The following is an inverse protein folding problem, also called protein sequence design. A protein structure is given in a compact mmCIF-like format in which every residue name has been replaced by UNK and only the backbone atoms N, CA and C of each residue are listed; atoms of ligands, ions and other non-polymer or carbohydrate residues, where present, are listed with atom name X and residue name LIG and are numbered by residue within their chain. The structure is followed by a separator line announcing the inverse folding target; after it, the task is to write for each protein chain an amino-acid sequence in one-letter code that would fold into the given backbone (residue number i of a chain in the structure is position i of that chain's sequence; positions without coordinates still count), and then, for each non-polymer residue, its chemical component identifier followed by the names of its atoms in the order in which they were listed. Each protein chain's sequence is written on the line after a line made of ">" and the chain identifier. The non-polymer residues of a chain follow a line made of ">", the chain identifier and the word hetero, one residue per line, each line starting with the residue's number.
data_IF_407576688802
#
_entry.id   IF_407576688802
#
_cell.length_a   1.000
_cell.length_b   1.000
_cell.length_c   1.000
_cell.angle_alpha   90.00
_cell.angle_beta   90.00
_cell.angle_gamma   90.00
#
_symmetry.space_group_name_H-M   'P 1'
#
loop_
_entity.id
_entity.type
_entity.pdbx_description
1 polymer ?
#
# COMPACT_ATOMS: atom_id res chain seq x y z
N UNK A 1 -18.15 11.40 15.21
CA UNK A 1 -16.68 11.59 14.27
C UNK A 1 -17.28 12.10 12.59
N UNK A 2 -18.32 13.19 12.53
CA UNK A 2 -18.66 13.25 11.25
C UNK A 2 -18.37 14.32 10.83
N UNK A 3 -17.76 15.43 11.37
CA UNK A 3 -17.21 16.30 10.91
C UNK A 3 -15.54 16.39 10.29
N UNK A 4 -15.15 15.46 10.58
CA UNK A 4 -13.88 15.07 10.06
C UNK A 4 -12.95 14.87 9.18
N UNK A 5 -14.06 13.93 8.41
CA UNK A 5 -13.27 13.52 6.66
C UNK A 5 -14.05 14.10 6.07
N UNK A 6 -15.09 14.64 6.10
CA UNK A 6 -15.89 15.13 4.91
C UNK A 6 -15.62 16.14 4.74
N UNK A 7 -15.35 17.03 5.47
CA UNK A 7 -14.92 18.33 5.38
C UNK A 7 -13.12 19.12 4.25
N UNK A 8 -12.61 18.02 4.30
CA UNK A 8 -10.88 17.94 3.86
C UNK A 8 -11.83 17.03 2.15
N UNK A 9 -12.18 16.10 2.36
CA UNK A 9 -12.42 15.91 1.21
C UNK A 9 -13.63 16.47 0.04
N UNK A 10 -14.54 17.17 0.62
CA UNK A 10 -15.52 17.95 0.22
C UNK A 10 -14.87 19.27 -0.22
N UNK A 11 -13.86 20.26 0.06
CA UNK A 11 -12.73 20.94 0.27
C UNK A 11 -12.12 20.75 -0.80
N UNK A 12 -11.53 19.54 -1.31
CA UNK A 12 -10.56 19.41 -2.24
C UNK A 12 -11.37 19.64 -3.49
N UNK A 13 -12.45 18.39 -3.64
CA UNK A 13 -13.64 18.75 -4.27
C UNK A 13 -13.67 20.52 -5.25
N UNK A 14 -14.16 21.13 -4.49
CA UNK A 14 -14.50 22.48 -4.45
C UNK A 14 -13.16 22.77 -5.34
N UNK A 15 -12.30 22.83 -4.53
CA UNK A 15 -10.71 23.58 -4.83
C UNK A 15 -10.67 23.17 -6.98
N UNK A 16 -10.84 22.01 -6.75
CA UNK A 16 -10.50 21.46 -8.25
C UNK A 16 -11.77 21.98 -9.47
N UNK A 17 -12.54 22.47 -8.71
CA UNK A 17 -13.85 22.89 -9.46
C UNK A 17 -13.42 24.41 -9.67
N UNK A 18 -12.88 25.30 -8.67
CA UNK A 18 -12.84 26.53 -8.63
C UNK A 18 -11.20 26.70 -9.57
N UNK A 19 -10.85 25.57 -9.96
CA UNK A 19 -9.61 25.59 -10.97
C UNK A 19 -9.59 25.38 -11.93
N UNK A 20 -10.78 24.07 -12.35
CA UNK A 20 -10.93 24.01 -13.42
C UNK A 20 -12.10 24.51 -14.56
N UNK A 21 -12.84 25.21 -13.71
CA UNK A 21 -13.89 25.86 -14.37
C UNK A 21 -13.95 27.21 -14.05
N UNK A 22 -13.47 27.93 -15.23
CA UNK A 22 -13.48 29.25 -15.18
C UNK A 22 -14.42 30.26 -15.35
N UNK A 23 -15.70 29.55 -15.52
CA UNK A 23 -17.06 30.50 -15.79
C UNK A 23 -17.70 30.37 -14.11
N UNK A 24 -17.69 31.35 -13.59
CA UNK A 24 -18.02 31.63 -11.78
C UNK A 24 -19.71 30.73 -11.92
N UNK A 25 -20.42 31.31 -13.05
CA UNK A 25 -22.13 30.34 -12.81
C UNK A 25 -22.15 29.26 -13.08
N UNK A 26 -20.88 28.50 -14.02
CA UNK A 26 -21.06 27.20 -13.82
C UNK A 26 -20.75 26.64 -13.00
N UNK A 27 -19.29 27.16 -12.25
CA UNK A 27 -19.02 26.64 -11.11
C UNK A 27 -20.14 26.49 -9.99
N UNK A 28 -20.82 27.88 -9.68
CA UNK A 28 -21.83 27.79 -8.65
C UNK A 28 -22.61 26.88 -8.71
N UNK A 29 -23.24 26.67 -10.15
CA UNK A 29 -24.60 25.14 -10.90
C UNK A 29 -24.07 23.88 -10.03
N UNK A 30 -22.65 24.19 -10.45
CA UNK A 30 -21.77 22.45 -9.90
C UNK A 30 -21.79 22.25 -8.33
N UNK A 31 -21.22 23.49 -7.79
CA UNK A 31 -21.75 23.70 -6.44
C UNK A 31 -22.87 23.65 -5.60
N UNK A 32 -23.71 24.14 -6.43
CA UNK A 32 -25.34 23.61 -5.67
C UNK A 32 -25.72 22.55 -6.29
N UNK A 33 -25.39 21.79 -7.13
CA UNK A 33 -26.21 20.41 -7.94
C UNK A 33 -25.28 19.21 -6.33
N UNK A 34 -23.54 19.32 -6.24
CA UNK A 34 -23.01 18.70 -5.23
C UNK A 34 -23.48 18.78 -3.79
N UNK A 35 -23.72 19.99 -3.53
CA UNK A 35 -24.80 20.21 -2.11
C UNK A 35 -26.13 19.27 -2.26
N UNK A 36 -27.20 19.52 -3.05
CA UNK A 36 -28.30 18.93 -3.50
C UNK A 36 -27.64 17.29 -3.24
N UNK A 37 -26.49 16.73 -4.37
CA UNK A 37 -26.32 15.15 -4.14
C UNK A 37 -26.05 14.86 -2.69
N UNK A 38 -25.51 15.77 -2.07
CA UNK A 38 -25.01 15.61 -0.50
C UNK A 38 -25.93 15.75 0.35
N UNK A 39 -27.05 16.42 0.10
CA UNK A 39 -28.02 16.27 0.96
C UNK A 39 -29.28 15.34 0.78
N UNK A 40 -29.59 15.07 -0.68
CA UNK A 40 -30.35 13.97 -0.97
C UNK A 40 -29.79 12.41 -0.56
N UNK A 41 -28.60 12.10 0.46
CA UNK A 41 -28.10 10.99 0.79
C UNK A 41 -27.59 9.82 -0.44
N UNK A 42 -27.22 10.03 -1.38
CA UNK A 42 -26.36 9.12 -1.89
C UNK A 42 -24.91 9.07 -2.11
N UNK A 43 -24.63 9.76 -0.87
CA UNK A 43 -23.29 9.80 -0.16
C UNK A 43 -23.26 8.42 1.11
N UNK A 44 -24.47 7.92 1.31
CA UNK A 44 -24.19 6.67 2.10
C UNK A 44 -24.07 5.48 1.31
N UNK A 45 -24.24 5.67 0.16
CA UNK A 45 -23.74 4.17 -1.12
C UNK A 45 -22.69 4.37 -1.11
N UNK A 46 -22.10 5.55 -1.36
CA UNK A 46 -20.59 5.76 -1.87
C UNK A 46 -19.72 5.88 -0.29
N UNK A 47 -19.91 5.91 0.93
CA UNK A 47 -19.70 5.63 1.69
C UNK A 47 -19.57 4.11 2.15
N UNK A 48 -20.64 3.27 2.21
CA UNK A 48 -20.51 1.98 2.05
C UNK A 48 -19.59 1.56 1.70
N UNK A 49 -19.83 1.66 -0.19
CA UNK A 49 -18.80 1.29 -1.30
C UNK A 49 -17.41 1.66 -1.09
N UNK A 50 -16.53 2.49 -0.16
CA UNK A 50 -15.67 2.54 0.21
C UNK A 50 -15.45 2.17 1.96
N UNK A 51 -16.16 1.88 2.80
CA UNK A 51 -16.17 0.96 3.72
C UNK A 51 -15.73 -0.04 3.62
N UNK A 52 -16.27 -1.28 2.45
CA UNK A 52 -16.41 -2.20 2.46
C UNK A 52 -14.80 -1.82 1.36
N UNK A 53 -14.91 -1.49 0.36
CA UNK A 53 -13.24 -1.19 -0.26
C UNK A 53 -12.28 -0.92 0.91
N UNK A 54 -12.37 -0.32 1.71
CA UNK A 54 -11.42 -0.11 2.56
C UNK A 54 -11.49 -1.29 3.65
N UNK A 55 -12.74 -1.75 4.10
CA UNK A 55 -12.34 -3.17 4.92
C UNK A 55 -11.91 -4.11 3.78
N UNK A 56 -11.91 -4.34 2.85
CA UNK A 56 -11.09 -4.62 2.00
C UNK A 56 -9.92 -4.96 1.91
N UNK A 57 -9.19 -3.76 1.63
CA UNK A 57 -8.03 -3.05 2.00
C UNK A 57 -7.19 -2.86 2.92
N UNK A 58 -7.65 -2.50 4.04
CA UNK A 58 -7.67 -2.93 5.25
C UNK A 58 -7.67 -4.22 6.23
N UNK A 59 -8.38 -5.44 5.03
CA UNK A 59 -7.80 -6.68 5.53
C UNK A 59 -6.37 -6.89 5.13
N UNK A 60 -5.80 -6.49 6.05
CA UNK A 60 -4.26 -6.92 6.34
C UNK A 60 -4.25 -8.32 6.27
N UNK A 61 -3.75 -8.66 4.91
CA UNK A 61 -3.82 -10.61 4.90
C UNK A 61 -3.00 -11.05 5.59
N UNK A 62 -3.36 -12.10 6.79
CA UNK A 62 -2.33 -11.90 7.37
C UNK A 62 -0.92 -12.54 6.50
N UNK A 63 -1.64 -12.99 5.77
CA UNK A 63 -0.33 -13.51 4.29
C UNK A 63 0.06 -12.39 4.02
N UNK A 64 -0.07 -11.65 3.55
CA UNK A 64 0.53 -10.16 3.32
C UNK A 64 1.18 -9.32 3.63
N UNK A 65 0.95 -9.47 5.40
CA UNK A 65 1.91 -8.99 6.42
C UNK A 65 3.22 -10.06 6.59
N UNK A 66 2.61 -11.22 6.93
CA UNK A 66 3.96 -12.37 7.09
C UNK A 66 4.35 -13.70 5.85
N UNK A 67 4.27 -12.72 4.76
CA UNK A 67 4.83 -13.10 3.61
C UNK A 67 6.40 -13.37 3.74
N UNK A 68 7.04 -11.81 4.35
CA UNK A 68 8.08 -11.16 4.06
C UNK A 68 9.08 -12.07 5.08
N UNK A 69 8.53 -12.34 6.63
CA UNK A 69 9.43 -13.06 7.45
C UNK A 69 9.24 -14.58 6.64
N UNK A 70 8.51 -15.26 5.65
CA UNK A 70 8.25 -16.27 5.59
C UNK A 70 9.39 -16.43 4.73
N UNK A 71 9.80 -15.81 3.70
CA UNK A 71 10.38 -15.46 2.30
C UNK A 71 12.19 -15.81 2.93
N UNK A 72 12.36 -15.34 4.31
CA UNK A 72 13.21 -15.07 5.10
C UNK A 72 13.41 -16.32 5.77
N UNK A 73 12.61 -16.80 6.13
CA UNK A 73 12.89 -17.99 6.97
C UNK A 73 12.96 -19.23 5.83
N UNK A 74 12.42 -19.31 4.87
CA UNK A 74 12.95 -20.04 3.99
C UNK A 74 14.00 -20.03 3.07
N UNK A 75 14.57 -19.16 3.36
CA UNK A 75 16.09 -18.82 2.76
C UNK A 75 16.61 -19.24 3.59
N UNK A 76 16.80 -18.68 4.77
CA UNK A 76 17.45 -19.46 5.89
C UNK A 76 17.40 -21.12 6.00
N UNK A 77 16.12 -21.51 6.01
CA UNK A 77 15.90 -22.61 5.91
C UNK A 77 16.80 -23.80 4.75
N UNK A 78 17.10 -23.11 3.67
CA UNK A 78 17.58 -23.84 2.64
C UNK A 78 19.09 -23.55 2.64
N UNK A 79 19.57 -22.82 3.07
CA UNK A 79 21.12 -22.28 3.68
C UNK A 79 21.23 -23.65 4.54
N UNK A 80 20.49 -23.98 5.40
CA UNK A 80 20.71 -24.56 6.91
C UNK A 80 20.16 -26.49 6.40
N UNK A 81 19.49 -26.71 5.48
CA UNK A 81 19.12 -27.79 4.57
C UNK A 81 20.96 -28.14 3.81
N UNK A 82 21.06 -27.16 3.42
CA UNK A 82 22.60 -27.59 3.06
C UNK A 82 23.59 -27.70 3.84
N UNK A 83 23.64 -27.29 4.90
CA UNK A 83 24.87 -27.63 5.74
C UNK A 83 24.95 -28.99 6.79
N UNK A 84 23.40 -29.25 6.40
CA UNK A 84 22.78 -30.57 7.18
C UNK A 84 23.09 -32.03 5.87
N UNK A 85 23.47 -31.52 4.58
CA UNK A 85 23.40 -32.49 4.00
C UNK A 85 21.95 -32.78 3.25
N UNK A 86 21.06 -32.28 3.26
CA UNK A 86 20.05 -32.23 2.70
C UNK A 86 19.86 -31.38 1.10
N UNK A 87 21.21 -31.61 0.64
CA UNK A 87 21.11 -31.11 -0.75
C UNK A 87 20.70 -32.17 -1.88
N UNK A 88 19.67 -31.28 -3.02
CA UNK A 88 19.26 -32.39 -4.01
C UNK A 88 20.60 -32.99 -4.90
N UNK A 89 20.73 -34.06 -5.03
CA UNK A 89 21.67 -34.68 -5.84
C UNK A 89 22.23 -34.47 -7.18
N UNK A 90 22.90 -33.39 -7.20
CA UNK A 90 23.33 -32.86 -9.01
C UNK A 90 23.69 -31.39 -9.31
N UNK A 91 23.13 -30.75 -7.81
CA UNK A 91 23.32 -29.31 -7.91
C UNK A 91 24.94 -29.13 -8.17
N UNK A 92 25.22 -28.52 -9.35
CA UNK A 92 26.98 -28.36 -9.59
C UNK A 92 27.11 -26.65 -8.56
N UNK A 93 28.50 -26.40 -8.63
CA UNK A 93 29.13 -25.21 -7.85
C UNK A 93 28.40 -24.19 -8.15
N UNK A 94 28.46 -23.76 -10.00
CA UNK A 94 28.08 -22.77 -10.41
C UNK A 94 26.20 -22.55 -9.76
N UNK A 95 25.49 -23.42 -10.03
CA UNK A 95 24.02 -22.96 -9.56
C UNK A 95 24.04 -22.87 -7.57
N UNK A 96 24.89 -23.31 -7.03
CA UNK A 96 24.93 -22.56 -5.75
C UNK A 96 25.46 -21.51 -5.63
N UNK A 97 26.57 -21.05 -6.32
CA UNK A 97 26.79 -19.68 -6.15
C UNK A 97 25.75 -18.98 -6.76
N UNK A 98 25.02 -19.41 -7.87
CA UNK A 98 24.03 -18.25 -8.46
C UNK A 98 22.56 -18.20 -7.46
N UNK A 99 22.78 -19.38 -6.28
CA UNK A 99 21.60 -19.55 -5.54
C UNK A 99 21.67 -18.27 -4.35
N UNK A 100 23.23 -18.13 -4.06
CA UNK A 100 23.43 -17.08 -3.22
C UNK A 100 23.49 -16.10 -3.22
N UNK A 101 24.12 -15.87 -4.45
CA UNK A 101 24.14 -14.31 -4.74
C UNK A 101 22.66 -13.83 -5.36
N UNK A 102 21.39 -14.70 -5.86
CA UNK A 102 19.97 -14.34 -5.40
C UNK A 102 19.87 -14.19 -4.12
N UNK A 103 20.19 -14.83 -3.14
CA UNK A 103 20.11 -14.90 -1.93
C UNK A 103 20.65 -13.41 -1.05
N UNK A 104 22.12 -13.19 -1.54
CA UNK A 104 22.25 -11.60 -1.39
C UNK A 104 21.98 -10.50 -1.76
N UNK A 105 21.44 -10.35 -2.75
CA UNK A 105 20.87 -9.60 -3.65
C UNK A 105 19.48 -9.38 -3.03
N UNK A 106 18.78 -10.34 -3.00
CA UNK A 106 17.00 -10.51 -1.60
C UNK A 106 17.61 -9.91 -0.43
N UNK A 107 18.22 -10.17 0.05
CA UNK A 107 18.47 -9.45 1.75
C UNK A 107 18.86 -8.32 1.69
N UNK A 108 20.09 -7.61 0.75
CA UNK A 108 20.28 -6.89 0.70
C UNK A 108 19.13 -5.74 0.06
N UNK A 109 18.81 -5.77 -0.88
CA UNK A 109 17.88 -5.42 -1.45
C UNK A 109 16.41 -4.85 -0.55
N UNK A 110 16.17 -5.73 0.57
CA UNK A 110 15.25 -5.81 1.63
C UNK A 110 15.58 -5.21 2.68
N UNK A 111 16.66 -4.93 2.87
CA UNK A 111 17.14 -4.32 4.27
C UNK A 111 17.15 -2.92 3.91
N UNK A 112 17.62 -2.46 2.72
CA UNK A 112 18.03 -1.48 2.04
C UNK A 112 16.33 -0.96 2.28
N UNK A 113 15.62 -1.02 1.47
CA UNK A 113 14.04 -1.13 1.34
C UNK A 113 13.93 -0.66 2.43
N UNK A 114 13.76 -1.29 3.92
CA UNK A 114 13.04 -0.45 5.01
C UNK A 114 14.42 -0.02 5.47
N UNK A 115 15.02 -0.02 5.38
CA UNK A 115 15.91 1.16 5.85
C UNK A 115 15.40 2.91 5.31
N UNK A 116 15.00 2.89 3.92
CA UNK A 116 14.82 3.61 3.60
C UNK A 116 12.94 3.79 3.98
N UNK A 117 12.22 2.93 3.91
CA UNK A 117 10.74 3.00 4.52
C UNK A 117 10.71 3.70 5.92
N UNK A 118 11.62 2.88 6.74
CA UNK A 118 11.59 3.73 8.28
C UNK A 118 12.57 4.77 8.32
N UNK A 119 13.16 5.44 7.57
CA UNK A 119 14.01 6.72 7.11
C UNK A 119 12.78 8.00 6.67
N UNK A 120 11.81 7.60 5.59
CA UNK A 120 11.12 8.24 5.27
C UNK A 120 9.86 8.34 6.24
N UNK A 121 9.79 8.01 7.22
CA UNK A 121 8.35 7.66 8.41
C UNK A 121 8.94 8.34 9.30
N UNK A 122 10.56 8.76 9.67
CA UNK A 122 11.22 9.63 10.64
C UNK A 122 11.18 10.84 10.18
N UNK A 123 11.47 11.15 8.88
CA UNK A 123 11.41 12.36 8.05
C UNK A 123 9.93 12.91 8.44
N UNK A 124 9.20 12.54 8.18
CA UNK A 124 7.06 12.74 7.94
C UNK A 124 7.06 13.19 9.39
N UNK A 125 7.78 12.91 10.65
CA UNK A 125 7.42 13.06 11.61
C UNK A 125 8.32 13.95 12.43
N UNK A 126 8.82 14.32 11.89
CA UNK A 126 9.78 15.85 12.20
C UNK A 126 9.12 17.18 11.13
#
# INVERSE_FOLDING_TARGET
>A
MWPAILGPVISGIFSVIDKAVADKDQAAAIKARLQEMVLTGQLREIEEAAANIRAEASGDSWLQRSWRPITMLTFVALIVAKWLGFTAPGVTEAVELALFEIIKIGLGGYVIGRSVEKGIRVWKER
#
